data_IF_446278262919
#
_entry.id   IF_446278262919
#
_cell.length_a   1.000
_cell.length_b   1.000
_cell.length_c   1.000
_cell.angle_alpha   90.00
_cell.angle_beta   90.00
_cell.angle_gamma   90.00
#
_symmetry.space_group_name_H-M   'P 1'
#
loop_
_entity.id
_entity.type
_entity.pdbx_description
1 polymer ?
#
# COMPACT_ATOMS: atom_id res chain seq x y z
N UNK A 1 -2.40 -2.54 16.14
CA UNK A 1 -1.34 -3.71 16.04
C UNK A 1 -0.12 -3.27 15.53
N UNK A 2 0.92 -4.20 16.43
CA UNK A 2 2.75 -4.23 16.18
C UNK A 2 2.56 -4.59 14.45
N UNK A 3 3.21 -3.51 13.49
CA UNK A 3 3.35 -3.31 12.14
C UNK A 3 4.22 -4.50 11.42
N UNK A 4 4.96 -5.10 12.61
CA UNK A 4 6.05 -5.98 12.29
C UNK A 4 5.98 -7.40 11.66
N UNK A 5 4.41 -7.51 11.66
CA UNK A 5 3.69 -9.30 11.30
C UNK A 5 3.83 -8.77 10.09
N UNK A 6 3.80 -10.27 9.28
CA UNK A 6 4.17 -9.97 7.89
C UNK A 6 2.73 -10.29 7.19
N UNK A 7 1.58 -10.61 7.95
CA UNK A 7 0.28 -10.21 7.26
C UNK A 7 -0.75 -9.21 8.74
N UNK A 8 -1.30 -8.29 7.74
CA UNK A 8 -2.62 -7.19 8.59
C UNK A 8 -3.68 -8.77 8.51
N UNK A 9 -4.46 -7.93 9.72
CA UNK A 9 -5.67 -8.88 10.30
C UNK A 9 -6.61 -8.60 9.04
N UNK A 10 -7.73 -9.23 8.85
CA UNK A 10 -8.33 -9.30 7.77
C UNK A 10 -8.67 -8.75 6.12
N UNK A 11 -7.01 -9.20 5.87
CA UNK A 11 -6.37 -9.25 4.88
C UNK A 11 -5.54 -10.42 4.66
N UNK A 12 -6.11 -10.86 3.14
CA UNK A 12 -5.48 -11.89 2.88
C UNK A 12 -4.09 -12.25 2.36
N UNK A 13 -3.88 -11.33 1.90
CA UNK A 13 -2.39 -11.84 1.20
C UNK A 13 -0.94 -11.54 2.50
N UNK A 14 0.06 -11.56 2.35
CA UNK A 14 1.38 -11.54 2.50
C UNK A 14 1.56 -10.08 2.34
N UNK A 15 2.51 -9.62 3.49
CA UNK A 15 3.26 -8.34 2.78
C UNK A 15 4.30 -8.08 1.71
N UNK A 16 5.34 -9.50 2.05
CA UNK A 16 6.03 -9.96 0.43
C UNK A 16 4.65 -9.99 -1.25
N UNK A 17 3.89 -9.98 -1.11
CA UNK A 17 3.07 -10.31 -2.16
C UNK A 17 2.45 -8.93 -2.75
N UNK A 18 2.36 -8.23 -2.07
CA UNK A 18 2.25 -6.65 -2.68
C UNK A 18 3.60 -6.23 -3.04
N UNK A 19 3.49 -5.77 -4.62
CA UNK A 19 4.73 -5.19 -5.05
C UNK A 19 4.55 -3.35 -4.53
N UNK A 20 3.14 -2.76 -4.79
CA UNK A 20 2.76 -1.18 -4.77
C UNK A 20 1.46 -1.39 -4.64
N UNK A 21 1.02 -0.01 -3.58
CA UNK A 21 -0.45 0.18 -3.51
C UNK A 21 -0.61 1.71 -3.90
N UNK A 22 -1.90 2.27 -4.85
CA UNK A 22 -2.64 3.39 -4.43
C UNK A 22 -3.87 3.34 -3.55
N UNK A 23 -3.48 4.46 -2.86
CA UNK A 23 -4.87 4.13 -1.70
C UNK A 23 -5.97 5.62 -2.49
N UNK A 24 -6.91 5.67 -2.68
CA UNK A 24 -7.82 6.85 -3.17
C UNK A 24 -9.10 6.82 -1.65
N UNK A 25 -8.74 7.46 -1.20
CA UNK A 25 -9.56 7.61 0.18
C UNK A 25 -9.51 6.68 1.32
N UNK A 26 -11.00 5.69 1.44
CA UNK A 26 -10.16 4.54 2.56
C UNK A 26 -10.17 2.87 1.69
N UNK A 27 -10.27 3.44 0.13
CA UNK A 27 -9.73 2.39 -1.14
C UNK A 27 -8.34 2.12 -1.12
N UNK A 28 -7.85 0.83 -0.88
CA UNK A 28 -6.00 0.67 -1.74
C UNK A 28 -6.24 0.23 -2.61
N UNK A 29 -5.74 0.64 -4.00
CA UNK A 29 -5.64 -0.67 -5.06
C UNK A 29 -3.98 -0.86 -5.06
N UNK A 30 -4.10 -2.06 -4.65
CA UNK A 30 -2.95 -2.90 -4.84
C UNK A 30 -2.33 -3.85 -5.96
N UNK A 31 -1.50 -4.12 -6.58
CA UNK A 31 -0.62 -4.76 -7.28
C UNK A 31 -0.29 -6.14 -6.72
N UNK A 32 -0.50 -7.10 -7.04
CA UNK A 32 0.30 -8.22 -6.32
C UNK A 32 1.69 -8.34 -7.42
N UNK A 33 2.96 -9.66 -6.48
CA UNK A 33 3.97 -10.29 -7.51
C UNK A 33 3.24 -11.14 -8.42
N UNK A 34 2.09 -11.67 -8.45
CA UNK A 34 1.85 -12.70 -9.74
C UNK A 34 1.01 -11.52 -10.69
N UNK A 35 1.24 -10.39 -10.88
CA UNK A 35 0.46 -9.42 -11.79
C UNK A 35 -0.95 -8.77 -11.23
N UNK A 36 -1.57 -9.75 -10.70
CA UNK A 36 -2.86 -9.37 -10.14
C UNK A 36 -2.88 -7.63 -9.10
N UNK A 37 -3.99 -7.26 -9.74
CA UNK A 37 -4.49 -5.99 -9.18
C UNK A 37 -5.74 -5.93 -8.13
N UNK A 38 -5.92 -5.73 -7.09
CA UNK A 38 -7.13 -6.05 -6.50
C UNK A 38 -7.42 -4.44 -5.56
N UNK A 39 -8.60 -4.27 -5.49
CA UNK A 39 -9.30 -3.55 -4.28
C UNK A 39 -9.35 -4.05 -3.47
N UNK A 40 -8.71 -3.62 -2.19
CA UNK A 40 -8.95 -3.45 -0.42
C UNK A 40 -9.78 -2.48 0.06
N UNK A 41 -10.58 -2.21 1.14
CA UNK A 41 -11.06 -1.56 1.89
C UNK A 41 -10.77 -1.91 3.85
N UNK A 42 -9.72 -1.97 3.87
CA UNK A 42 -9.57 -1.86 5.27
C UNK A 42 -10.47 -1.55 6.39
N UNK A 43 -11.09 -1.79 7.39
CA UNK A 43 -11.63 -1.12 8.08
C UNK A 43 -11.08 -0.18 9.24
N UNK A 44 -9.54 -0.03 9.21
CA UNK A 44 -8.41 0.63 9.92
C UNK A 44 -7.53 1.21 8.59
N UNK A 45 -7.86 1.98 8.01
CA UNK A 45 -7.70 2.48 6.61
C UNK A 45 -5.93 2.92 7.34
N UNK A 46 -5.70 3.86 8.53
CA UNK A 46 -4.85 4.52 8.60
C UNK A 46 -3.50 3.35 8.90
N UNK A 47 -4.13 2.29 9.78
CA UNK A 47 -3.31 1.11 10.40
C UNK A 47 -2.92 0.23 9.17
N UNK A 48 -3.90 0.38 8.18
CA UNK A 48 -3.54 -0.51 7.09
C UNK A 48 -2.04 0.09 6.00
N UNK A 49 -2.31 1.67 5.78
CA UNK A 49 -1.15 2.10 5.27
C UNK A 49 0.20 2.31 6.17
N UNK A 50 -0.14 2.49 7.28
CA UNK A 50 1.29 2.43 8.00
C UNK A 50 1.91 1.10 7.78
N UNK A 51 0.98 -0.50 8.16
CA UNK A 51 1.71 -1.18 7.50
C UNK A 51 2.49 -1.56 6.47
N UNK A 52 1.58 -1.13 5.03
CA UNK A 52 2.35 -1.27 3.57
C UNK A 52 3.54 -0.42 4.07
N UNK A 53 3.75 0.65 4.50
CA UNK A 53 4.90 1.52 4.51
C UNK A 53 5.78 1.21 5.63
N UNK A 54 5.71 0.45 6.80
CA UNK A 54 6.21 -0.59 7.03
C UNK A 54 7.28 -1.76 6.68
N UNK A 55 6.26 -2.45 5.75
CA UNK A 55 6.98 -3.07 4.52
C UNK A 55 7.43 -2.92 3.29
N UNK A 56 7.96 -1.72 3.37
CA UNK A 56 8.20 -0.47 2.41
C UNK A 56 7.86 -1.08 0.94
N UNK A 57 6.55 -1.52 1.24
CA UNK A 57 5.79 -1.42 -0.15
C UNK A 57 5.22 0.20 -0.74
N UNK A 58 5.66 -0.08 -1.97
CA UNK A 58 5.49 1.55 -2.93
C UNK A 58 4.47 2.21 -3.00
N UNK A 59 4.20 3.26 -2.41
CA UNK A 59 3.19 4.49 -2.79
C UNK A 59 3.38 4.58 -4.04
N UNK A 60 2.41 4.66 -4.87
CA UNK A 60 2.70 5.46 -6.27
C UNK A 60 2.89 6.25 -6.57
N UNK A 61 1.77 7.03 -5.78
CA UNK A 61 1.70 8.86 -5.31
C UNK A 61 2.81 9.37 -5.22
N UNK A 62 3.87 8.96 -4.07
CA UNK A 62 4.67 9.18 -3.79
C UNK A 62 5.79 9.28 -4.61
N UNK A 63 5.95 8.00 -5.33
CA UNK A 63 7.11 7.66 -6.31
C UNK A 63 7.12 9.01 -7.67
N UNK A 64 5.80 8.78 -7.95
CA UNK A 64 4.94 9.79 -9.05
C UNK A 64 6.38 11.19 -8.77
N UNK A 65 5.42 11.31 -7.67
CA UNK A 65 5.89 12.94 -7.08
C UNK A 65 7.02 13.28 -7.25
N UNK A 66 7.90 12.43 -6.33
CA UNK A 66 9.63 12.37 -6.72
C UNK A 66 10.37 12.13 -7.54
N UNK A 67 9.53 11.68 -8.85
CA UNK A 67 9.91 11.60 -10.07
C UNK A 67 10.17 12.71 -10.61
N UNK A 68 9.27 13.90 -10.67
CA UNK A 68 8.55 14.98 -11.21
C UNK A 68 8.90 16.14 -10.06
N UNK A 69 10.22 17.03 -10.56
CA UNK A 69 10.42 18.16 -9.70
C UNK A 69 9.33 19.35 -9.88
N UNK A 70 8.82 19.07 -10.60
CA UNK A 70 7.78 20.10 -11.54
C UNK A 70 6.67 20.33 -11.22
N UNK A 71 5.94 19.54 -9.89
CA UNK A 71 4.97 19.83 -8.91
C UNK A 71 4.86 20.44 -8.05
N UNK A 72 6.83 20.88 -7.26
CA UNK A 72 7.13 21.42 -6.49
C UNK A 72 6.73 22.85 -6.03
N UNK A 73 6.38 23.74 -7.74
CA UNK A 73 5.92 24.58 -7.68
C UNK A 73 4.66 25.57 -7.60
#
# INVERSE_FOLDING_TARGET
>A
MPYTKPYFAGFAYHSTEICKFLQAYSTFTLMLTNGAIIHYQPEHALDFRRWLNHHKIEDIRVSIRNSNPAILA
#
